data_IF_493293561266
#
_entry.id   IF_493293561266
#
_cell.length_a   1.000
_cell.length_b   1.000
_cell.length_c   1.000
_cell.angle_alpha   90.00
_cell.angle_beta   90.00
_cell.angle_gamma   90.00
#
_symmetry.space_group_name_H-M   'P 1'
#
loop_
_entity.id
_entity.type
_entity.pdbx_description
1 polymer ?
#
# COMPACT_ATOMS: atom_id res chain seq x y z
N UNK A 1 31.53 -11.97 -26.34
CA UNK A 1 31.74 -13.33 -26.27
C UNK A 1 30.45 -13.80 -26.59
N UNK A 2 30.67 -15.37 -26.33
CA UNK A 2 29.50 -16.68 -26.71
C UNK A 2 28.37 -16.35 -25.40
N UNK A 3 29.21 -15.89 -24.07
CA UNK A 3 27.83 -15.74 -22.99
C UNK A 3 26.98 -14.85 -22.98
N UNK A 4 27.44 -13.47 -23.83
CA UNK A 4 26.47 -11.93 -24.45
C UNK A 4 25.10 -12.36 -24.99
N UNK A 5 25.67 -13.62 -25.76
CA UNK A 5 24.58 -13.72 -27.23
C UNK A 5 23.49 -14.82 -26.33
N UNK A 6 23.33 -15.89 -24.94
CA UNK A 6 22.37 -16.21 -24.75
C UNK A 6 21.35 -15.66 -24.04
N UNK A 7 21.41 -14.40 -23.61
CA UNK A 7 20.86 -13.54 -23.66
C UNK A 7 19.42 -13.85 -24.64
N UNK A 8 19.64 -13.83 -25.75
CA UNK A 8 18.58 -14.25 -26.99
C UNK A 8 17.91 -15.84 -27.19
N UNK A 9 19.13 -16.60 -26.39
CA UNK A 9 18.51 -17.72 -26.71
C UNK A 9 17.25 -18.46 -26.06
N UNK A 10 16.98 -18.15 -24.83
CA UNK A 10 15.94 -18.28 -24.10
C UNK A 10 14.62 -17.62 -25.03
N UNK A 11 13.61 -18.75 -24.93
CA UNK A 11 12.14 -18.27 -25.53
C UNK A 11 11.99 -17.36 -24.94
N UNK A 12 10.45 -16.50 -25.24
CA UNK A 12 9.73 -15.42 -24.50
C UNK A 12 9.21 -16.78 -23.40
N UNK A 13 9.22 -16.78 -22.01
CA UNK A 13 8.87 -17.02 -20.96
C UNK A 13 8.24 -16.15 -19.81
N UNK A 14 6.90 -16.64 -19.55
CA UNK A 14 6.18 -15.79 -18.06
C UNK A 14 6.35 -16.52 -16.85
N UNK A 15 6.95 -17.79 -17.10
CA UNK A 15 7.15 -18.37 -15.72
C UNK A 15 8.30 -19.53 -15.83
N UNK A 16 8.97 -18.80 -16.44
CA UNK A 16 10.30 -19.97 -16.55
C UNK A 16 11.76 -19.33 -15.94
N UNK A 17 12.41 -20.18 -15.47
CA UNK A 17 14.08 -19.95 -14.80
C UNK A 17 14.93 -19.69 -15.97
N UNK A 18 15.27 -19.10 -16.18
CA UNK A 18 16.62 -19.28 -17.02
C UNK A 18 17.67 -19.20 -16.93
N UNK A 19 18.75 -20.83 -16.77
CA UNK A 19 20.04 -20.73 -16.83
C UNK A 19 20.72 -20.95 -17.35
N UNK A 20 22.05 -20.44 -17.30
CA UNK A 20 23.36 -20.69 -18.45
C UNK A 20 24.10 -21.59 -17.17
N UNK A 21 24.32 -22.52 -18.06
CA UNK A 21 25.79 -23.67 -17.16
C UNK A 21 27.02 -23.65 -18.32
N UNK A 22 27.68 -22.65 -17.35
CA UNK A 22 29.09 -22.39 -18.82
C UNK A 22 30.01 -23.51 -18.17
N UNK A 23 30.35 -24.09 -18.99
CA UNK A 23 31.47 -25.24 -19.04
C UNK A 23 32.84 -24.80 -19.94
N UNK A 24 33.74 -24.15 -19.09
CA UNK A 24 35.33 -23.87 -19.84
C UNK A 24 36.51 -24.56 -18.64
N UNK A 25 37.58 -24.42 -19.78
CA UNK A 25 38.79 -24.64 -18.70
C UNK A 25 39.13 -23.74 -17.93
N UNK A 26 38.71 -22.28 -17.95
CA UNK A 26 38.84 -21.30 -16.75
C UNK A 26 39.19 -20.59 -17.56
N UNK A 27 40.35 -20.98 -18.79
CA UNK A 27 41.22 -19.23 -19.65
C UNK A 27 40.16 -18.15 -20.33
N UNK A 28 39.84 -17.49 -20.25
CA UNK A 28 39.22 -16.03 -20.99
C UNK A 28 40.17 -15.73 -21.75
N UNK A 29 40.46 -16.41 -22.51
CA UNK A 29 41.52 -15.45 -23.82
C UNK A 29 41.38 -14.21 -24.53
N UNK A 30 40.00 -13.43 -24.53
CA UNK A 30 39.22 -12.68 -25.02
C UNK A 30 39.01 -11.37 -24.33
N UNK A 31 39.33 -11.49 -23.31
CA UNK A 31 39.93 -10.14 -22.10
C UNK A 31 38.66 -9.72 -21.36
N UNK A 32 37.17 -10.62 -21.31
CA UNK A 32 36.20 -10.23 -21.42
C UNK A 32 35.73 -10.03 -19.55
N UNK A 33 34.99 -9.39 -19.28
CA UNK A 33 35.15 -9.14 -17.55
C UNK A 33 33.57 -10.46 -17.44
N UNK A 34 33.56 -11.62 -16.70
CA UNK A 34 32.26 -12.73 -16.98
C UNK A 34 31.82 -12.03 -15.47
N UNK A 35 32.00 -11.34 -14.64
CA UNK A 35 31.11 -10.89 -13.58
C UNK A 35 30.46 -9.38 -14.13
N UNK A 36 30.88 -9.29 -14.40
CA UNK A 36 30.07 -7.81 -15.45
C UNK A 36 28.75 -8.65 -16.50
N UNK A 37 29.13 -9.24 -17.06
CA UNK A 37 28.43 -10.09 -17.90
C UNK A 37 27.30 -10.68 -16.78
N UNK A 38 28.01 -11.45 -15.86
CA UNK A 38 27.07 -12.23 -15.02
C UNK A 38 25.77 -10.99 -14.41
N UNK A 39 26.68 -9.90 -14.09
CA UNK A 39 25.32 -8.85 -13.24
C UNK A 39 24.31 -8.61 -14.43
N UNK A 40 25.20 -8.32 -15.83
CA UNK A 40 23.89 -7.52 -17.02
C UNK A 40 22.75 -8.98 -17.10
N UNK A 41 23.48 -10.32 -17.25
CA UNK A 41 21.94 -11.52 -17.19
C UNK A 41 21.24 -11.15 -16.27
N UNK A 42 21.52 -11.76 -14.44
CA UNK A 42 20.71 -11.02 -13.81
C UNK A 42 20.07 -9.94 -13.79
N UNK A 43 20.12 -8.59 -13.91
CA UNK A 43 19.25 -7.78 -14.25
C UNK A 43 17.85 -8.44 -15.40
N UNK A 44 18.36 -9.47 -16.26
CA UNK A 44 17.62 -9.83 -17.11
C UNK A 44 16.57 -11.27 -16.14
N UNK A 45 17.25 -11.73 -14.99
CA UNK A 45 16.45 -12.92 -14.43
C UNK A 45 16.77 -14.13 -15.50
N UNK A 46 18.03 -14.06 -15.76
CA UNK A 46 19.37 -15.09 -16.21
C UNK A 46 19.90 -15.35 -15.72
N UNK A 47 20.23 -16.30 -14.70
CA UNK A 47 21.07 -16.78 -14.14
C UNK A 47 22.54 -17.49 -14.79
N UNK A 48 23.87 -17.33 -14.20
CA UNK A 48 24.83 -17.78 -14.58
C UNK A 48 25.21 -18.57 -13.51
N UNK A 49 25.62 -20.07 -14.22
CA UNK A 49 26.20 -21.11 -13.05
C UNK A 49 27.64 -21.74 -13.78
N UNK A 50 28.91 -20.75 -13.37
CA UNK A 50 29.94 -21.61 -13.66
C UNK A 50 30.61 -22.99 -13.48
N UNK A 51 31.06 -23.90 -14.59
CA UNK A 51 31.84 -24.95 -14.04
C UNK A 51 32.92 -24.89 -14.95
N UNK A 52 33.76 -25.42 -14.45
CA UNK A 52 35.68 -25.54 -14.64
C UNK A 52 36.16 -26.82 -14.95
N UNK A 53 36.03 -27.40 -16.05
CA UNK A 53 36.54 -28.60 -16.21
C UNK A 53 38.27 -28.35 -16.69
N UNK A 54 39.46 -28.24 -15.67
CA UNK A 54 40.70 -28.07 -16.16
C UNK A 54 41.66 -28.25 -14.31
N UNK A 55 42.95 -28.97 -14.93
CA UNK A 55 43.60 -29.33 -14.20
C UNK A 55 44.72 -27.73 -13.49
N UNK A 56 44.02 -27.05 -12.71
CA UNK A 56 44.67 -25.72 -12.22
C UNK A 56 44.33 -25.56 -10.90
N UNK A 57 45.29 -25.22 -9.87
CA UNK A 57 44.93 -24.91 -8.74
C UNK A 57 44.80 -22.86 -8.70
N UNK A 58 44.03 -22.37 -8.04
CA UNK A 58 43.87 -21.13 -8.05
C UNK A 58 42.51 -20.05 -9.22
N UNK A 59 41.95 -20.97 -10.10
CA UNK A 59 41.10 -20.11 -10.65
C UNK A 59 39.20 -20.11 -10.13
N UNK A 60 39.67 -20.27 -8.95
CA UNK A 60 38.17 -19.95 -8.38
C UNK A 60 37.55 -18.22 -7.81
N UNK A 61 38.57 -17.97 -7.32
CA UNK A 61 38.47 -16.17 -7.63
C UNK A 61 38.06 -15.67 -8.25
N UNK A 62 38.33 -15.65 -9.71
CA UNK A 62 37.87 -15.19 -10.87
C UNK A 62 37.05 -15.17 -11.16
N UNK A 63 35.97 -16.79 -11.16
CA UNK A 63 34.52 -17.07 -11.07
C UNK A 63 33.68 -16.40 -9.99
N UNK A 64 33.89 -16.24 -8.58
CA UNK A 64 32.94 -16.06 -7.42
C UNK A 64 31.79 -15.07 -7.95
N UNK A 65 31.71 -14.03 -8.50
CA UNK A 65 31.27 -13.08 -8.76
C UNK A 65 30.55 -13.88 -9.75
N UNK A 66 30.23 -14.42 -10.56
CA UNK A 66 29.92 -15.28 -11.65
C UNK A 66 28.56 -16.32 -11.32
N UNK A 67 28.77 -16.91 -10.28
CA UNK A 67 28.20 -17.91 -9.52
C UNK A 67 28.74 -18.85 -8.83
N UNK A 68 28.44 -20.40 -8.07
CA UNK A 68 28.67 -21.56 -7.81
C UNK A 68 29.81 -21.82 -8.19
N UNK A 69 31.16 -22.56 -8.19
CA UNK A 69 32.37 -22.71 -9.11
C UNK A 69 32.02 -24.26 -8.34
N UNK A 70 32.26 -24.94 -9.56
CA UNK A 70 32.67 -26.83 -9.16
C UNK A 70 33.63 -27.19 -9.56
N UNK A 71 34.78 -27.59 -9.81
CA UNK A 71 35.59 -28.28 -10.10
C UNK A 71 35.38 -29.56 -10.33
N UNK A 72 35.67 -29.69 -11.75
CA UNK A 72 35.16 -31.39 -12.03
C UNK A 72 36.47 -31.97 -12.50
N UNK A 73 37.52 -32.84 -11.91
CA UNK A 73 38.86 -33.47 -12.50
C UNK A 73 38.82 -35.21 -13.02
N UNK A 74 37.49 -35.13 -13.17
CA UNK A 74 36.98 -36.47 -14.41
C UNK A 74 35.84 -36.59 -14.68
N UNK A 75 35.16 -37.65 -15.54
CA UNK A 75 34.24 -37.83 -16.30
C UNK A 75 32.87 -38.15 -14.56
N UNK A 76 33.10 -39.22 -13.81
CA UNK A 76 32.81 -39.27 -12.49
C UNK A 76 32.45 -38.21 -11.81
N UNK A 77 32.89 -37.36 -12.00
CA UNK A 77 32.82 -36.03 -10.78
C UNK A 77 32.22 -35.05 -11.39
N UNK A 78 31.88 -34.86 -13.11
CA UNK A 78 30.81 -34.44 -13.50
C UNK A 78 30.19 -34.72 -13.61
N UNK A 79 29.76 -36.09 -13.32
CA UNK A 79 28.16 -36.71 -13.43
C UNK A 79 27.23 -36.69 -11.83
N UNK A 80 28.48 -36.61 -11.08
CA UNK A 80 27.76 -36.08 -9.73
C UNK A 80 27.82 -34.66 -9.63
N UNK A 81 28.44 -33.77 -10.21
CA UNK A 81 27.66 -32.21 -10.18
C UNK A 81 26.85 -32.56 -10.89
N UNK A 82 26.41 -32.69 -11.74
CA UNK A 82 25.48 -32.73 -13.07
C UNK A 82 23.86 -33.61 -12.00
N UNK A 83 24.20 -34.36 -11.37
CA UNK A 83 23.25 -34.56 -9.91
C UNK A 83 22.83 -33.68 -8.97
N UNK A 84 24.00 -32.91 -8.40
CA UNK A 84 23.87 -32.13 -7.11
C UNK A 84 23.13 -30.54 -7.99
N UNK A 85 23.49 -30.39 -9.32
CA UNK A 85 22.48 -29.17 -9.75
C UNK A 85 21.39 -29.60 -10.37
N UNK A 86 21.09 -30.94 -10.71
CA UNK A 86 19.63 -31.34 -10.68
C UNK A 86 18.71 -31.34 -9.73
N UNK A 87 19.28 -32.04 -8.74
CA UNK A 87 19.11 -32.07 -7.56
C UNK A 87 18.77 -30.38 -6.78
N UNK A 88 19.52 -29.68 -6.77
CA UNK A 88 19.04 -28.45 -6.34
C UNK A 88 18.14 -27.59 -7.29
N UNK A 89 18.41 -27.85 -8.04
CA UNK A 89 17.28 -26.92 -9.80
C UNK A 89 15.63 -27.95 -8.91
N UNK A 90 15.61 -29.15 -8.70
CA UNK A 90 14.42 -29.86 -8.02
C UNK A 90 13.96 -29.39 -6.81
N UNK A 91 15.16 -29.08 -5.73
CA UNK A 91 14.57 -29.02 -4.17
C UNK A 91 14.16 -27.61 -3.97
N UNK A 92 13.15 -27.99 -3.66
CA UNK A 92 11.99 -26.88 -3.62
C UNK A 92 12.69 -26.24 -2.42
N UNK A 93 12.65 -24.62 -2.53
CA UNK A 93 13.02 -23.51 -1.31
C UNK A 93 11.70 -23.24 -0.82
N UNK A 94 11.23 -22.86 0.51
CA UNK A 94 9.81 -23.25 0.88
C UNK A 94 10.28 -21.37 1.76
N UNK A 95 9.61 -20.33 1.54
CA UNK A 95 9.47 -19.86 2.65
C UNK A 95 8.04 -19.77 3.73
N UNK A 96 8.12 -19.47 4.75
CA UNK A 96 7.06 -18.91 5.65
C UNK A 96 7.35 -17.27 6.26
N UNK A 97 6.20 -16.66 5.52
CA UNK A 97 6.03 -15.46 6.59
C UNK A 97 5.05 -15.16 7.40
N UNK A 98 5.81 -15.05 8.92
CA UNK A 98 4.97 -15.01 10.14
C UNK A 98 4.88 -13.56 9.99
N UNK A 99 3.40 -13.05 10.17
CA UNK A 99 2.66 -11.69 10.22
C UNK A 99 2.14 -11.59 11.90
N UNK A 100 3.04 -10.72 12.60
CA UNK A 100 3.07 -11.10 13.98
C UNK A 100 2.03 -10.30 14.56
N UNK A 101 1.11 -9.88 15.50
CA UNK A 101 -0.18 -10.12 16.60
C UNK A 101 0.93 -8.75 17.78
N UNK A 102 0.39 -7.92 18.27
CA UNK A 102 0.41 -7.29 19.71
C UNK A 102 1.09 -8.04 20.53
N UNK A 103 0.78 -9.96 21.07
CA UNK A 103 1.53 -10.86 21.42
C UNK A 103 2.72 -11.65 20.83
N UNK A 104 3.33 -11.03 19.92
CA UNK A 104 4.14 -11.77 19.03
C UNK A 104 3.93 -12.60 18.33
N UNK A 105 2.63 -13.30 18.05
CA UNK A 105 2.07 -14.45 17.29
C UNK A 105 1.95 -14.62 15.98
N UNK A 106 2.14 -15.62 15.08
CA UNK A 106 1.78 -15.21 13.87
C UNK A 106 0.58 -15.35 13.41
N UNK A 107 -0.30 -14.26 13.76
CA UNK A 107 -1.59 -14.67 13.81
C UNK A 107 -2.35 -13.88 12.53
N UNK A 108 -1.80 -12.69 12.29
CA UNK A 108 -1.99 -11.46 11.68
C UNK A 108 -1.90 -12.39 9.82
N UNK A 109 -3.05 -11.91 9.26
CA UNK A 109 -3.37 -12.76 7.56
C UNK A 109 -3.83 -11.93 6.73
N UNK A 110 -4.59 -12.35 5.94
CA UNK A 110 -5.53 -11.75 4.62
C UNK A 110 -5.12 -10.28 3.95
N UNK A 111 -3.48 -10.17 3.99
CA UNK A 111 -3.28 -9.12 3.79
C UNK A 111 -1.78 -9.30 2.77
N UNK A 112 -2.08 -8.36 1.68
CA UNK A 112 -1.39 -8.59 0.06
C UNK A 112 0.14 -8.67 0.60
N UNK A 113 1.14 -9.13 -0.26
CA UNK A 113 2.44 -9.43 0.33
C UNK A 113 3.11 -8.96 -1.31
N UNK A 114 3.65 -7.82 -1.41
CA UNK A 114 4.85 -7.62 -2.81
C UNK A 114 5.87 -7.95 -2.51
N UNK A 115 6.42 -9.12 -3.05
CA UNK A 115 7.85 -9.38 -3.37
C UNK A 115 8.59 -8.25 -4.63
N UNK A 116 9.51 -8.11 -3.45
CA UNK A 116 10.19 -6.55 -4.71
C UNK A 116 11.64 -8.09 -5.00
N UNK A 117 11.98 -8.01 -6.25
CA UNK A 117 13.81 -8.66 -6.51
C UNK A 117 14.55 -7.66 -6.12
N UNK A 118 15.47 -7.70 -4.82
CA UNK A 118 16.39 -7.12 -5.05
C UNK A 118 17.38 -6.75 -5.81
N UNK A 119 17.41 -7.15 -7.42
CA UNK A 119 18.77 -7.03 -7.88
C UNK A 119 17.75 -6.32 -9.27
N UNK A 120 16.79 -6.37 -9.51
CA UNK A 120 15.84 -5.73 -10.43
C UNK A 120 14.72 -4.66 -9.94
N UNK A 121 14.66 -4.26 -8.94
CA UNK A 121 13.56 -2.96 -8.50
C UNK A 121 12.49 -3.26 -8.78
N UNK A 122 12.00 -5.12 -9.34
CA UNK A 122 10.94 -5.16 -10.20
C UNK A 122 10.01 -6.04 -8.86
N UNK A 123 8.73 -6.18 -8.84
CA UNK A 123 8.13 -6.87 -8.62
C UNK A 123 8.16 -8.40 -9.06
N UNK A 124 8.35 -9.46 -8.37
CA UNK A 124 8.74 -10.77 -8.32
C UNK A 124 7.25 -11.36 -8.38
N UNK A 125 6.75 -10.97 -7.10
CA UNK A 125 5.40 -12.19 -6.65
C UNK A 125 4.54 -11.46 -6.25
N UNK A 126 3.31 -12.15 -5.85
CA UNK A 126 2.51 -11.12 -4.95
C UNK A 126 1.54 -12.52 -4.21
N UNK A 127 1.33 -12.43 -3.25
CA UNK A 127 0.54 -12.90 -2.59
C UNK A 127 -0.65 -12.31 -1.47
N UNK A 128 -1.50 -13.14 -1.24
CA UNK A 128 -2.79 -12.93 -0.31
C UNK A 128 -1.84 -14.14 1.25
N UNK A 129 -1.47 -12.85 1.80
CA UNK A 129 -1.25 -14.38 3.44
C UNK A 129 -2.43 -14.93 3.84
N UNK A 130 -2.18 -16.41 4.14
CA UNK A 130 -2.72 -16.63 4.84
C UNK A 130 -2.63 -17.53 6.01
N UNK A 131 -3.60 -18.03 6.69
CA UNK A 131 -3.06 -19.22 7.83
C UNK A 131 -3.56 -20.87 7.18
N UNK A 132 -2.77 -22.06 7.14
CA UNK A 132 -2.87 -23.43 7.01
C UNK A 132 -4.34 -23.68 7.69
N UNK A 133 -4.45 -25.15 7.93
CA UNK A 133 -5.60 -25.53 8.49
C UNK A 133 -5.66 -25.52 9.99
N UNK A 134 -4.23 -25.45 10.53
CA UNK A 134 -3.66 -25.68 11.74
C UNK A 134 -3.00 -24.24 12.72
N UNK A 135 -4.07 -23.14 11.56
CA UNK A 135 -3.69 -22.29 12.06
C UNK A 135 -2.29 -21.58 12.28
N UNK A 136 -1.40 -21.22 11.54
CA UNK A 136 -0.32 -21.46 11.05
C UNK A 136 0.28 -20.29 9.77
N UNK A 137 0.84 -19.42 9.55
CA UNK A 137 1.64 -19.16 8.02
C UNK A 137 1.53 -20.53 7.32
N UNK A 138 0.98 -20.17 6.02
CA UNK A 138 1.03 -20.97 4.82
C UNK A 138 2.70 -20.79 4.27
N UNK A 139 2.96 -22.02 3.47
CA UNK A 139 4.51 -22.44 3.18
C UNK A 139 4.48 -21.58 1.54
N UNK A 140 5.38 -20.89 1.14
CA UNK A 140 5.36 -20.04 -0.47
C UNK A 140 6.89 -21.10 -0.89
N UNK A 141 6.88 -21.24 -2.16
CA UNK A 141 7.29 -21.90 -3.30
C UNK A 141 7.57 -20.52 -3.43
N UNK A 142 9.12 -20.22 -3.48
CA UNK A 142 9.80 -19.25 -3.92
C UNK A 142 11.20 -19.45 -4.34
N UNK A 143 11.83 -18.57 -5.23
CA UNK A 143 13.66 -19.06 -6.11
C UNK A 143 14.19 -18.03 -4.70
N UNK A 144 14.81 -19.03 -4.30
CA UNK A 144 15.92 -18.88 -3.63
C UNK A 144 17.23 -17.58 -4.18
N UNK A 145 17.67 -17.74 -5.78
CA UNK A 145 18.58 -17.18 -5.99
C UNK A 145 18.23 -16.05 -5.57
N UNK A 146 16.90 -15.02 -5.70
CA UNK A 146 16.82 -13.60 -5.31
C UNK A 146 16.82 -13.52 -4.10
N UNK A 147 17.54 -12.40 -3.64
CA UNK A 147 17.15 -11.63 -2.64
C UNK A 147 15.78 -10.74 -2.48
N UNK A 148 14.52 -10.88 -1.48
CA UNK A 148 13.58 -9.72 -1.59
C UNK A 148 13.61 -8.56 -0.66
N UNK A 149 12.69 -7.94 -0.98
CA UNK A 149 12.17 -6.92 -0.28
C UNK A 149 10.55 -7.26 -0.26
N UNK A 150 10.41 -7.53 1.30
CA UNK A 150 8.33 -7.81 1.22
C UNK A 150 8.09 -6.73 1.61
N UNK A 151 6.61 -6.52 0.67
CA UNK A 151 6.27 -5.60 1.75
C UNK A 151 4.85 -5.75 1.98
N UNK A 152 4.24 -5.75 3.19
CA UNK A 152 3.18 -5.67 3.86
C UNK A 152 2.32 -4.87 3.72
N UNK A 153 1.33 -5.20 2.45
CA UNK A 153 0.20 -3.81 2.69
C UNK A 153 -1.08 -3.48 3.40
N UNK A 154 -0.27 -3.49 4.20
CA UNK A 154 -1.28 -3.10 5.39
C UNK A 154 -1.28 -1.17 5.10
N UNK A 155 -1.80 -0.55 6.76
CA UNK A 155 -2.39 0.98 6.34
C UNK A 155 -1.40 1.12 7.53
N UNK A 156 -0.32 2.07 7.69
CA UNK A 156 0.26 2.39 6.80
C UNK A 156 1.08 0.98 5.90
N UNK A 157 1.88 0.49 4.92
CA UNK A 157 2.37 -0.05 4.65
C UNK A 157 3.60 -0.93 5.79
N UNK A 158 4.26 -2.03 5.48
CA UNK A 158 5.39 -2.56 6.35
C UNK A 158 5.76 -2.78 5.71
N UNK A 159 7.53 -2.88 5.36
CA UNK A 159 8.74 -3.23 4.73
C UNK A 159 9.41 -4.12 5.40
N UNK A 160 10.02 -5.28 4.43
CA UNK A 160 10.86 -6.17 5.41
C UNK A 160 12.10 -6.32 4.06
N UNK A 161 13.33 -5.19 4.57
CA UNK A 161 14.26 -4.83 3.30
C UNK A 161 15.03 -6.23 2.91
N UNK A 162 15.17 -7.11 3.52
CA UNK A 162 16.08 -7.73 2.81
C UNK A 162 15.87 -9.49 3.22
N UNK A 163 15.24 -10.20 1.90
CA UNK A 163 15.21 -11.81 2.65
C UNK A 163 15.87 -12.56 2.13
N UNK A 164 16.98 -13.16 2.50
CA UNK A 164 18.08 -14.12 1.98
C UNK A 164 17.24 -15.34 2.23
N UNK A 165 16.83 -15.88 0.95
CA UNK A 165 16.86 -17.67 1.20
C UNK A 165 18.12 -18.70 1.24
N UNK A 166 17.59 -19.20 2.23
CA UNK A 166 18.70 -20.72 2.14
C UNK A 166 18.04 -22.11 1.41
N UNK A 167 18.75 -22.12 0.32
CA UNK A 167 18.22 -23.45 -0.91
C UNK A 167 18.00 -24.76 -0.43
N UNK A 168 17.33 -25.53 -0.59
CA UNK A 168 16.50 -26.20 -0.08
C UNK A 168 16.61 -26.63 1.05
N UNK A 169 16.14 -25.57 2.10
CA UNK A 169 15.35 -25.36 3.16
C UNK A 169 14.43 -24.56 3.37
N UNK A 170 13.51 -24.73 4.30
CA UNK A 170 12.75 -24.28 4.69
C UNK A 170 12.37 -22.70 5.32
N UNK A 171 12.26 -21.69 5.16
CA UNK A 171 12.94 -20.41 5.38
C UNK A 171 11.99 -20.01 6.17
N UNK A 172 12.03 -18.96 7.53
CA UNK A 172 11.40 -18.16 7.97
C UNK A 172 11.59 -17.03 8.04
N UNK A 173 10.57 -16.10 7.83
CA UNK A 173 10.80 -14.66 8.07
C UNK A 173 9.46 -13.64 9.22
N UNK A 174 10.04 -13.00 10.01
CA UNK A 174 8.55 -12.42 10.81
C UNK A 174 8.67 -10.94 10.81
N UNK A 175 7.87 -10.10 10.76
CA UNK A 175 7.46 -8.81 10.64
C UNK A 175 6.21 -8.33 11.62
N UNK A 176 6.64 -7.68 12.49
CA UNK A 176 5.57 -6.83 13.28
C UNK A 176 4.22 -5.79 12.55
N UNK A 177 2.66 -6.22 13.15
CA UNK A 177 1.98 -6.16 11.90
C UNK A 177 0.63 -6.00 12.57
N UNK A 178 0.28 -5.65 13.87
CA UNK A 178 -0.52 -5.55 15.02
C UNK A 178 -1.47 -4.66 14.22
N UNK A 179 -2.29 -5.22 14.00
CA UNK A 179 -3.96 -4.57 13.39
C UNK A 179 -5.65 -4.43 13.85
N UNK A 180 -5.57 -3.19 14.35
CA UNK A 180 -7.38 -3.09 14.18
C UNK A 180 -8.17 -2.57 13.24
N UNK A 181 -9.23 -2.47 13.55
CA UNK A 181 -10.64 -2.18 12.71
C UNK A 181 -11.06 -0.49 13.11
N UNK A 182 -10.86 0.25 11.80
CA UNK A 182 -11.82 1.95 12.09
C UNK A 182 -12.58 1.69 11.15
N UNK A 183 -14.34 1.88 11.97
CA UNK A 183 -15.22 2.37 11.48
C UNK A 183 -16.28 3.16 11.32
N UNK A 184 -16.41 4.19 10.65
CA UNK A 184 -16.99 5.83 10.60
C UNK A 184 -18.18 5.63 10.30
N UNK A 185 -19.71 6.12 11.43
CA UNK A 185 -21.33 5.47 10.78
C UNK A 185 -21.56 6.57 11.20
N UNK A 186 -22.64 7.33 10.49
CA UNK A 186 -23.89 8.02 10.96
C UNK A 186 -24.58 7.76 11.39
N UNK A 187 -25.29 8.38 12.58
CA UNK A 187 -26.51 7.78 13.48
C UNK A 187 -27.81 7.32 12.89
N UNK A 188 -28.32 6.83 12.82
CA UNK A 188 -29.74 6.42 12.17
C UNK A 188 -29.67 6.26 10.72
N UNK A 189 -30.28 5.33 10.07
CA UNK A 189 -29.82 5.07 8.66
C UNK A 189 -29.71 6.31 7.49
N UNK A 190 -28.46 5.95 7.11
CA UNK A 190 -27.85 7.34 6.22
C UNK A 190 -29.30 7.53 4.89
N UNK A 191 -28.94 8.83 5.20
CA UNK A 191 -29.49 9.20 3.76
C UNK A 191 -29.03 8.60 2.46
N UNK A 192 -29.48 7.89 1.58
CA UNK A 192 -28.45 7.64 0.05
C UNK A 192 -27.75 8.56 -0.79
N UNK A 193 -27.85 9.95 -0.40
CA UNK A 193 -27.13 10.86 -1.09
C UNK A 193 -26.01 11.80 0.42
N UNK A 194 -26.08 11.01 1.66
CA UNK A 194 -24.74 11.73 2.43
C UNK A 194 -24.26 10.34 2.58
N UNK A 195 -22.46 10.00 2.21
CA UNK A 195 -21.85 9.11 2.15
C UNK A 195 -20.25 10.24 2.39
N UNK A 196 -19.88 10.55 3.22
CA UNK A 196 -18.76 11.55 3.68
C UNK A 196 -17.72 10.33 3.55
N UNK A 197 -16.10 10.95 2.64
CA UNK A 197 -15.50 10.45 2.69
C UNK A 197 -14.94 10.61 4.34
N UNK A 198 -13.33 10.09 4.33
CA UNK A 198 -12.61 10.54 5.99
C UNK A 198 -11.34 9.99 5.11
N UNK A 199 -10.47 11.10 5.23
CA UNK A 199 -9.15 10.84 5.03
C UNK A 199 -8.64 10.83 6.45
N UNK A 200 -7.45 9.90 6.61
CA UNK A 200 -6.81 9.19 7.26
C UNK A 200 -5.08 9.87 7.68
N UNK A 201 -5.05 10.45 8.39
CA UNK A 201 -3.29 10.67 8.86
C UNK A 201 -2.68 10.21 9.59
N UNK A 202 -1.54 9.88 9.57
CA UNK A 202 -0.51 9.33 10.57
C UNK A 202 -0.58 10.50 12.21
N UNK A 203 -1.36 10.33 13.11
CA UNK A 203 -1.13 11.30 13.81
C UNK A 203 0.19 12.14 14.03
N UNK A 204 -0.06 14.07 14.38
CA UNK A 204 1.12 14.27 14.15
C UNK A 204 1.45 14.54 12.97
N UNK A 205 1.53 14.19 11.45
CA UNK A 205 1.59 14.20 10.38
C UNK A 205 0.97 14.71 9.57
N UNK A 206 1.42 15.24 8.64
CA UNK A 206 0.85 15.24 7.51
C UNK A 206 0.41 14.64 6.18
N UNK A 207 1.12 13.06 6.60
CA UNK A 207 1.05 12.09 5.91
C UNK A 207 -0.54 11.82 5.46
N UNK A 208 -0.93 11.74 4.33
CA UNK A 208 -2.16 10.85 4.62
C UNK A 208 -2.01 9.18 3.69
N UNK A 209 -2.57 8.27 4.94
CA UNK A 209 -2.23 7.07 5.09
C UNK A 209 -3.27 6.22 4.19
N UNK A 210 -4.50 6.54 4.27
CA UNK A 210 -5.91 5.89 3.65
C UNK A 210 -6.76 7.02 3.39
N UNK A 211 -7.97 6.59 2.48
CA UNK A 211 -9.53 7.66 2.85
C UNK A 211 -10.11 6.41 2.53
N UNK A 212 -11.10 6.30 3.14
CA UNK A 212 -12.36 5.45 3.48
C UNK A 212 -13.89 6.29 3.16
N UNK A 213 -14.82 5.64 2.79
CA UNK A 213 -16.04 5.75 3.31
C UNK A 213 -17.02 5.43 4.75
N UNK A 214 -18.09 6.25 4.27
CA UNK A 214 -18.47 5.79 5.46
C UNK A 214 -19.52 4.46 6.10
N UNK A 215 -19.44 3.63 7.10
CA UNK A 215 -19.82 2.28 7.00
C UNK A 215 -18.79 1.21 6.74
N UNK A 216 -17.61 1.89 5.91
CA UNK A 216 -16.76 0.60 5.74
C UNK A 216 -15.67 0.63 7.18
N UNK A 217 -15.33 -0.92 6.97
CA UNK A 217 -15.01 -1.48 7.74
C UNK A 217 -13.34 -1.69 7.56
N UNK A 218 -12.77 -0.79 7.95
CA UNK A 218 -11.01 -0.57 7.10
C UNK A 218 -10.39 -0.93 8.03
N UNK A 219 -9.27 -1.95 7.97
CA UNK A 219 -8.24 -2.15 8.62
C UNK A 219 -6.94 -1.84 8.79
N UNK A 220 -6.55 -1.01 10.11
CA UNK A 220 -4.85 -0.42 10.17
C UNK A 220 -4.28 -1.05 10.97
N UNK A 221 -2.60 -0.39 10.76
CA UNK A 221 -1.56 -1.01 12.03
C UNK A 221 -2.37 -0.16 12.81
N UNK A 222 -1.97 -0.52 14.67
CA UNK A 222 -2.01 0.06 15.56
C UNK A 222 -1.16 1.11 15.90
N UNK A 223 -2.03 1.98 16.31
CA UNK A 223 -0.98 3.22 16.56
C UNK A 223 -2.49 4.61 16.72
N UNK A 224 -1.87 5.69 16.60
CA UNK A 224 -2.46 6.97 16.96
C UNK A 224 -2.82 7.45 15.39
N UNK A 225 -4.03 8.10 15.09
CA UNK A 225 -4.62 8.56 13.62
C UNK A 225 -5.58 10.25 13.45
N UNK A 226 -5.25 11.35 13.49
CA UNK A 226 -5.67 11.99 12.96
C UNK A 226 -6.84 11.90 11.48
N UNK A 227 -8.00 12.32 11.84
CA UNK A 227 -9.41 11.87 10.86
C UNK A 227 -9.50 13.43 10.60
N UNK A 228 -9.78 13.65 8.86
CA UNK A 228 -10.89 14.57 8.40
C UNK A 228 -12.02 14.24 7.78
N UNK A 229 -13.21 14.03 8.14
CA UNK A 229 -14.23 13.91 7.92
C UNK A 229 -14.81 14.89 6.57
N UNK A 230 -14.86 14.81 5.30
CA UNK A 230 -14.88 15.25 4.66
C UNK A 230 -17.00 16.00 4.80
N UNK A 231 -17.26 16.42 5.86
CA UNK A 231 -18.81 16.91 6.30
C UNK A 231 -18.58 18.33 5.83
N UNK A 232 -19.97 19.07 6.22
CA UNK A 232 -19.56 20.52 5.86
C UNK A 232 -20.02 21.15 7.54
N UNK A 233 -19.57 21.72 7.80
CA UNK A 233 -18.22 22.07 7.44
C UNK A 233 -17.48 20.67 8.14
N UNK A 234 -16.12 20.62 7.86
CA UNK A 234 -15.36 19.43 7.66
C UNK A 234 -15.30 19.25 9.57
N UNK A 235 -15.76 17.71 9.47
CA UNK A 235 -15.50 17.54 10.53
C UNK A 235 -13.49 17.10 11.02
N UNK A 236 -13.44 17.27 12.36
CA UNK A 236 -11.83 16.94 12.72
C UNK A 236 -11.70 16.51 13.67
N UNK A 237 -10.95 15.07 14.09
CA UNK A 237 -10.78 14.16 15.09
C UNK A 237 -9.51 13.91 15.09
N UNK A 238 -8.37 14.37 16.51
CA UNK A 238 -7.84 14.27 16.87
C UNK A 238 -7.20 12.64 17.84
N UNK A 239 -6.08 12.20 17.47
CA UNK A 239 -5.49 11.60 18.42
C UNK A 239 -6.08 10.06 18.60
N UNK A 240 -6.77 9.81 17.76
CA UNK A 240 -7.98 8.46 17.01
C UNK A 240 -6.85 7.13 17.42
N UNK A 241 -7.23 6.52 18.35
CA UNK A 241 -6.14 5.75 18.50
C UNK A 241 -6.97 4.28 18.00
N UNK A 242 -5.83 3.28 17.57
CA UNK A 242 -6.59 1.92 17.02
C UNK A 242 -6.00 1.49 17.55
N UNK A 243 -6.44 0.12 18.28
CA UNK A 243 -6.38 -0.73 19.43
C UNK A 243 -6.17 -2.30 18.06
N UNK A 244 -5.22 -2.98 18.46
CA UNK A 244 -4.90 -4.37 17.75
C UNK A 244 -5.88 -5.20 18.16
N UNK A 245 -6.76 -5.63 17.12
CA UNK A 245 -7.71 -6.80 17.54
C UNK A 245 -9.18 -6.21 17.94
N UNK A 246 -9.08 -5.07 17.90
CA UNK A 246 -10.40 -4.03 18.13
C UNK A 246 -10.63 -3.15 17.12
N UNK A 247 -11.88 -2.69 17.24
CA UNK A 247 -12.63 -2.00 16.20
C UNK A 247 -13.20 -0.95 16.89
N UNK A 248 -12.23 0.40 16.37
CA UNK A 248 -13.03 1.78 16.77
C UNK A 248 -13.78 2.07 15.57
N UNK A 249 -15.16 2.46 16.60
CA UNK A 249 -16.46 2.81 16.16
C UNK A 249 -15.94 4.04 16.17
N UNK A 250 -16.46 5.22 15.37
CA UNK A 250 -16.50 6.12 15.37
C UNK A 250 -17.86 6.47 14.92
N UNK A 251 -18.83 7.42 15.91
CA UNK A 251 -20.23 7.58 15.01
C UNK A 251 -20.64 8.97 15.28
N UNK A 252 -21.19 9.78 13.80
CA UNK A 252 -21.24 11.04 13.78
C UNK A 252 -22.77 11.00 13.87
N UNK A 253 -23.02 12.55 14.10
CA UNK A 253 -24.79 13.18 13.92
C UNK A 253 -24.78 12.80 12.43
N UNK A 254 -25.87 12.10 11.97
CA UNK A 254 -26.79 13.20 10.39
C UNK A 254 -26.46 14.77 9.90
N UNK A 255 -26.33 15.22 8.88
CA UNK A 255 -26.73 16.37 8.87
C UNK A 255 -28.06 17.05 8.97
N UNK A 256 -28.30 17.96 8.56
CA UNK A 256 -29.84 18.36 8.55
C UNK A 256 -29.30 19.17 7.00
N UNK A 257 -30.40 19.31 6.68
CA UNK A 257 -30.84 19.72 5.18
C UNK A 257 -30.84 21.47 5.36
N UNK A 258 -30.12 22.25 4.94
CA UNK A 258 -30.55 23.74 4.50
C UNK A 258 -30.87 24.01 3.04
N UNK A 259 -32.02 24.55 2.79
CA UNK A 259 -32.80 24.93 1.17
C UNK A 259 -33.04 26.14 1.62
N UNK A 260 -32.26 26.83 0.39
CA UNK A 260 -32.46 28.21 0.55
C UNK A 260 -33.17 28.66 -0.98
N UNK A 261 -34.25 29.43 -0.42
CA UNK A 261 -35.11 29.69 -1.20
C UNK A 261 -34.43 31.39 -2.03
N UNK A 262 -34.31 30.94 -3.27
CA UNK A 262 -33.84 32.69 -3.92
C UNK A 262 -34.99 32.48 -5.33
N UNK A 263 -35.50 33.97 -5.41
CA UNK A 263 -35.86 34.35 -6.49
C UNK A 263 -34.25 35.26 -7.39
N UNK A 264 -33.59 35.74 -6.96
CA UNK A 264 -32.97 36.31 -7.51
C UNK A 264 -31.30 35.60 -7.55
N UNK A 265 -30.36 36.18 -8.18
CA UNK A 265 -28.92 36.40 -8.56
C UNK A 265 -28.32 37.00 -7.48
N UNK A 266 -27.22 36.51 -7.03
CA UNK A 266 -26.62 37.28 -5.82
C UNK A 266 -25.57 36.34 -5.19
N UNK A 267 -24.46 37.25 -4.57
CA UNK A 267 -23.15 36.62 -3.88
C UNK A 267 -23.73 36.40 -2.53
N UNK A 268 -23.43 35.34 -1.95
CA UNK A 268 -23.79 35.29 -0.01
C UNK A 268 -22.65 33.94 0.60
N UNK A 269 -22.53 33.94 1.59
CA UNK A 269 -21.79 33.22 2.56
C UNK A 269 -22.36 32.79 3.10
N UNK A 270 -22.19 31.15 4.00
CA UNK A 270 -22.88 30.46 5.31
C UNK A 270 -22.13 29.99 5.77
N UNK A 271 -21.45 30.71 7.77
CA UNK A 271 -20.90 30.40 8.40
C UNK A 271 -21.10 29.57 9.28
N UNK A 272 -20.96 29.07 9.94
CA UNK A 272 -20.74 28.06 11.37
C UNK A 272 -20.67 29.04 12.20
N UNK A 273 -21.39 29.67 13.52
CA UNK A 273 -21.49 29.95 14.82
C UNK A 273 -20.72 29.37 16.16
N UNK A 274 -20.14 29.64 16.64
CA UNK A 274 -19.62 28.58 18.04
C UNK A 274 -20.13 29.03 18.81
N UNK A 275 -20.38 28.66 20.24
CA UNK A 275 -20.52 29.33 21.67
C UNK A 275 -19.90 30.84 22.34
N UNK A 276 -18.77 31.05 21.37
CA UNK A 276 -18.52 32.33 21.55
C UNK A 276 -18.90 33.80 20.62
N UNK A 277 -19.82 32.79 19.59
CA UNK A 277 -20.39 33.88 18.70
C UNK A 277 -19.43 34.41 17.47
N UNK A 278 -18.05 33.44 17.47
CA UNK A 278 -16.91 33.64 16.54
C UNK A 278 -17.63 33.02 15.16
N UNK A 279 -17.63 33.32 14.16
CA UNK A 279 -18.05 32.93 13.10
C UNK A 279 -16.78 32.28 12.29
N UNK A 280 -16.80 30.71 11.44
CA UNK A 280 -16.28 30.50 10.57
C UNK A 280 -17.31 30.33 9.23
N UNK A 281 -16.02 30.59 8.23
CA UNK A 281 -17.05 30.10 6.72
C UNK A 281 -16.96 29.03 6.82
N UNK A 282 -18.29 28.65 5.83
CA UNK A 282 -18.23 27.06 5.37
C UNK A 282 -18.53 26.90 4.24
N UNK A 283 -19.67 27.79 3.53
CA UNK A 283 -19.38 27.51 1.90
C UNK A 283 -20.22 28.49 1.24
N UNK A 284 -19.67 28.94 0.56
CA UNK A 284 -20.55 30.20 -0.64
C UNK A 284 -21.50 29.75 -1.01
N UNK A 285 -22.63 30.80 -1.30
CA UNK A 285 -23.86 30.58 -2.11
C UNK A 285 -23.76 30.25 -3.44
N UNK A 286 -24.38 30.32 -4.15
CA UNK A 286 -23.71 30.02 -6.05
C UNK A 286 -24.40 31.09 -6.69
N UNK A 287 -23.81 32.15 -6.72
CA UNK A 287 -24.17 33.23 -7.08
C UNK A 287 -24.76 33.39 -8.58
N UNK A 288 -24.95 32.59 -9.23
CA UNK A 288 -25.86 32.23 -10.96
C UNK A 288 -26.30 31.38 -10.28
N UNK A 289 -27.03 30.54 -9.68
CA UNK A 289 -28.76 30.73 -9.28
C UNK A 289 -29.17 31.28 -8.74
N UNK A 290 -30.39 31.72 -9.73
CA UNK A 290 -31.64 32.66 -9.74
C UNK A 290 -32.56 31.53 -8.70
N UNK A 291 -31.99 30.49 -8.39
CA UNK A 291 -33.80 29.63 -7.99
C UNK A 291 -33.08 28.95 -6.66
N UNK A 292 -33.64 28.02 -6.15
CA UNK A 292 -33.42 27.45 -4.60
C UNK A 292 -32.25 26.43 -4.77
N UNK A 293 -31.27 26.18 -4.04
CA UNK A 293 -30.03 25.24 -3.86
C UNK A 293 -30.32 24.66 -2.55
N UNK A 294 -29.63 23.32 -1.95
CA UNK A 294 -29.60 23.07 -0.89
C UNK A 294 -28.43 22.40 -0.42
N UNK A 295 -27.75 22.02 0.91
CA UNK A 295 -26.71 22.14 1.42
C UNK A 295 -27.10 21.21 2.61
N UNK A 296 -26.09 19.89 2.64
CA UNK A 296 -25.77 19.32 3.58
C UNK A 296 -25.01 19.44 4.83
N UNK A 297 -25.58 20.13 5.95
CA UNK A 297 -24.70 20.74 6.87
C UNK A 297 -25.10 20.51 8.32
N UNK A 298 -23.62 20.13 8.87
CA UNK A 298 -23.47 19.36 10.21
C UNK A 298 -24.47 20.04 11.70
N UNK A 299 -25.05 19.59 12.25
CA UNK A 299 -25.79 20.23 13.41
C UNK A 299 -25.23 21.27 13.96
N UNK A 300 -25.73 22.52 14.21
CA UNK A 300 -25.28 23.41 15.25
C UNK A 300 -25.93 24.90 14.41
N UNK A 301 -25.82 25.77 14.99
CA UNK A 301 -25.71 27.10 14.49
C UNK A 301 -25.34 28.16 13.62
N UNK A 302 -25.84 28.67 12.43
CA UNK A 302 -25.53 29.05 11.32
C UNK A 302 -25.95 30.47 11.27
N UNK A 303 -24.92 31.46 10.32
CA UNK A 303 -25.63 32.64 9.63
C UNK A 303 -25.21 32.76 7.98
N UNK A 304 -26.18 32.92 7.38
CA UNK A 304 -25.85 33.59 5.81
C UNK A 304 -26.20 34.85 5.94
N UNK A 305 -25.36 35.48 4.92
CA UNK A 305 -25.03 36.84 4.45
C UNK A 305 -25.39 36.78 3.08
N UNK A 306 -26.45 37.48 2.44
CA UNK A 306 -26.72 37.71 1.11
C UNK A 306 -26.79 38.73 0.80
N UNK A 307 -26.29 39.19 -0.36
CA UNK A 307 -26.64 40.54 -1.41
C UNK A 307 -26.88 40.26 -2.78
N UNK A 308 -27.89 40.65 -3.11
CA UNK A 308 -28.69 40.23 -4.76
C UNK A 308 -27.47 41.01 -5.47
N UNK A 309 -27.14 40.61 -6.74
CA UNK A 309 -26.21 40.88 -7.74
C UNK A 309 -26.54 42.41 -8.58
N UNK A 310 -27.77 42.81 -8.48
CA UNK A 310 -28.15 44.14 -8.90
C UNK A 310 -28.17 45.05 -8.06
N UNK A 311 -28.07 44.81 -6.95
CA UNK A 311 -27.62 45.87 -6.12
C UNK A 311 -26.25 46.32 -6.29
N UNK A 312 -25.32 47.94 -5.68
CA UNK A 312 -24.31 48.14 -6.02
C UNK A 312 -23.77 48.50 -4.32
N UNK A 313 -25.01 48.45 -3.40
CA UNK A 313 -24.23 49.07 -1.94
C UNK A 313 -23.93 47.86 -0.98
N UNK A 314 -22.80 47.57 -0.37
CA UNK A 314 -22.74 46.59 0.36
C UNK A 314 -23.55 46.21 1.85
N UNK A 315 -24.18 47.77 2.29
CA UNK A 315 -25.16 47.95 2.82
C UNK A 315 -26.56 47.32 2.77
N UNK A 316 -26.79 46.87 1.16
CA UNK A 316 -27.87 46.25 1.00
C UNK A 316 -28.01 44.41 1.31
N UNK A 317 -26.63 43.92 2.20
CA UNK A 317 -27.18 42.83 2.86
C UNK A 317 -27.64 41.96 3.68
N UNK A 318 -28.64 40.87 3.61
CA UNK A 318 -29.53 40.30 4.37
C UNK A 318 -28.78 39.38 4.93
N UNK A 319 -29.02 39.37 6.10
CA UNK A 319 -28.26 38.77 6.96
C UNK A 319 -29.37 37.60 8.06
N UNK A 320 -29.22 36.41 7.93
CA UNK A 320 -30.58 35.33 8.54
C UNK A 320 -29.20 34.36 9.40
N UNK A 321 -29.76 34.18 10.80
CA UNK A 321 -28.97 33.28 11.64
C UNK A 321 -30.62 32.13 11.67
N UNK A 322 -29.85 30.96 11.75
CA UNK A 322 -30.83 29.66 11.48
C UNK A 322 -30.14 28.67 12.43
N UNK A 323 -30.64 27.18 12.77
CA UNK A 323 -30.25 26.42 13.53
C UNK A 323 -30.12 25.00 12.35
N UNK A 324 -29.57 24.26 12.37
CA UNK A 324 -29.80 22.58 11.86
C UNK A 324 -29.65 21.90 12.53
N UNK A 325 -30.36 21.16 12.09
CA UNK A 325 -31.19 19.70 13.60
C UNK A 325 -30.89 18.66 12.50
N UNK A 326 -30.02 17.39 13.11
CA UNK A 326 -30.30 16.44 12.68
C UNK A 326 -31.45 15.58 11.66
N UNK A 327 -31.52 15.43 10.53
CA UNK A 327 -32.08 14.68 9.79
C UNK A 327 -33.71 15.95 9.26
N UNK A 328 -33.51 17.19 10.02
CA UNK A 328 -34.45 17.99 8.96
C UNK A 328 -33.88 19.14 8.75
N UNK A 329 -35.65 19.14 7.87
CA UNK A 329 -35.22 20.79 6.77
C UNK A 329 -35.03 21.86 6.95
N UNK A 330 -33.83 23.21 7.24
CA UNK A 330 -34.69 24.50 7.76
C UNK A 330 -34.89 25.17 6.50
N UNK A 331 -35.78 25.99 6.31
CA UNK A 331 -35.86 26.69 4.81
C UNK A 331 -35.66 28.16 5.20
N UNK A 332 -34.87 29.03 4.00
CA UNK A 332 -34.63 30.26 3.76
C UNK A 332 -35.11 30.81 3.10
N UNK A 333 -35.93 32.12 2.96
CA UNK A 333 -36.62 32.65 1.74
C UNK A 333 -35.52 33.89 1.90
N UNK A 334 -35.01 34.39 0.38
CA UNK A 334 -34.49 35.43 0.40
C UNK A 334 -34.90 36.32 -0.64
#
# INVERSE_FOLDING_TARGET
>A
MALERTENDFPPCSNCRNIVILITDGLEECGGDICEVSARLQQKNIFLKPYIIGMGEDMERNYDCAGTYLNASDKQEFARAMNVVISKALNKTSLQVNLLDVANRPTETNVNLTFINTNTGKVAENYIHTLNSKGVPDTLIIDAEITYQIIVNTLPPVTINSVKLTKGQHNITSVSCPRGDLVISLKNNTQANVNPATMVYQSGSCELINHQYANQQTRYLQGNYDLEILTLPVTKLKDVTIEAGKTTQITLENPGILSIQKNIKGYGSIYRIDEKGTQQWVIDVNPESGYGESYFLQPGSYRLVFRSRFSSQSLQSKTVNFDIITLKTTRINL
#
